data_IF_318577931686
#
_entry.id   IF_318577931686
#
_cell.length_a   1.000
_cell.length_b   1.000
_cell.length_c   1.000
_cell.angle_alpha   90.00
_cell.angle_beta   90.00
_cell.angle_gamma   90.00
#
_symmetry.space_group_name_H-M   'P 1'
#
loop_
_entity.id
_entity.type
_entity.pdbx_description
1 polymer ?
#
# COMPACT_ATOMS: atom_id res chain seq x y z
N UNK A 1 -9.79 16.95 36.82
CA UNK A 1 -8.68 17.11 37.59
C UNK A 1 -8.65 19.09 37.72
N UNK A 2 -8.69 19.24 39.15
CA UNK A 2 -8.65 20.92 39.34
C UNK A 2 -7.04 21.31 39.03
N UNK A 3 -7.34 22.41 38.16
CA UNK A 3 -6.01 22.65 37.74
C UNK A 3 -5.52 24.34 38.39
N UNK A 4 -4.97 24.53 39.04
CA UNK A 4 -4.28 25.40 39.77
C UNK A 4 -3.23 26.20 39.15
N UNK A 5 -3.90 26.83 38.57
CA UNK A 5 -2.99 27.35 37.54
C UNK A 5 -1.76 28.48 38.32
N UNK A 6 -2.09 29.46 39.37
CA UNK A 6 -1.39 30.22 39.96
C UNK A 6 -1.70 30.09 41.58
N UNK A 7 -1.11 30.57 42.54
CA UNK A 7 -1.02 30.72 43.45
C UNK A 7 -0.61 32.15 44.06
N UNK A 8 -1.00 32.46 44.67
CA UNK A 8 -1.46 34.17 45.06
C UNK A 8 -0.34 33.97 46.58
N UNK A 9 1.17 34.69 46.87
CA UNK A 9 1.55 34.39 47.87
C UNK A 9 1.87 36.16 48.12
N UNK A 10 1.53 36.75 49.61
CA UNK A 10 1.60 37.64 50.09
C UNK A 10 0.77 38.84 48.54
N UNK A 11 -0.16 38.53 48.28
CA UNK A 11 -1.20 39.13 47.36
C UNK A 11 -0.90 39.25 45.81
N UNK A 12 0.89 38.94 45.73
CA UNK A 12 1.01 38.43 44.35
C UNK A 12 0.98 37.55 43.85
N UNK A 13 0.45 36.95 42.56
CA UNK A 13 -0.33 36.14 41.37
C UNK A 13 1.33 34.98 40.98
N UNK A 14 1.38 34.15 41.59
CA UNK A 14 2.91 33.58 40.91
C UNK A 14 2.38 32.34 40.35
N UNK A 15 2.85 32.50 38.42
CA UNK A 15 2.66 31.21 37.95
C UNK A 15 3.18 29.66 38.51
N UNK A 16 2.68 28.68 38.50
CA UNK A 16 2.54 27.50 39.41
C UNK A 16 2.62 26.49 38.34
N UNK A 17 2.25 26.81 36.97
CA UNK A 17 2.73 25.72 35.83
C UNK A 17 3.46 25.99 34.87
N UNK A 18 4.47 24.91 34.58
CA UNK A 18 5.33 24.40 34.24
C UNK A 18 4.57 24.18 32.59
N UNK A 19 4.41 24.75 31.35
CA UNK A 19 3.72 24.37 30.25
C UNK A 19 4.92 23.58 29.27
N UNK A 20 5.75 24.20 29.55
CA UNK A 20 6.89 23.43 29.07
C UNK A 20 6.97 21.65 28.86
N UNK A 21 7.07 21.54 30.65
CA UNK A 21 7.47 20.45 31.07
C UNK A 21 6.56 19.21 31.20
N UNK A 22 5.01 19.78 31.37
CA UNK A 22 3.79 19.24 30.80
C UNK A 22 3.63 19.02 29.30
N UNK A 23 4.00 19.53 28.53
CA UNK A 23 4.45 19.94 27.41
C UNK A 23 4.98 18.07 26.95
N UNK A 24 6.45 18.19 27.12
CA UNK A 24 7.11 17.39 27.14
C UNK A 24 7.09 16.21 27.58
N UNK A 25 6.20 15.67 29.30
CA UNK A 25 5.57 14.74 30.02
C UNK A 25 4.67 14.02 28.72
N UNK A 26 3.83 15.04 28.24
CA UNK A 26 2.87 14.34 27.06
C UNK A 26 3.73 13.66 26.25
N UNK A 27 4.29 14.51 25.10
CA UNK A 27 5.01 13.91 23.96
C UNK A 27 5.66 12.72 24.48
N UNK A 28 6.78 12.59 25.60
CA UNK A 28 7.04 11.25 26.06
C UNK A 28 6.35 10.10 26.48
N UNK A 29 4.98 10.44 26.98
CA UNK A 29 3.87 9.38 27.11
C UNK A 29 3.28 8.59 25.28
N UNK A 30 3.05 9.82 25.15
CA UNK A 30 2.51 9.10 23.64
C UNK A 30 3.53 8.34 22.85
N UNK A 31 4.55 9.18 22.58
CA UNK A 31 5.86 8.05 22.19
C UNK A 31 5.76 7.07 22.84
N UNK A 32 6.32 6.91 23.80
CA UNK A 32 6.33 5.55 24.86
C UNK A 32 4.97 4.50 24.40
N UNK A 33 3.65 4.95 24.24
CA UNK A 33 2.12 4.35 24.25
C UNK A 33 2.56 3.74 22.31
N UNK A 34 2.41 4.76 21.59
CA UNK A 34 3.36 4.41 20.49
C UNK A 34 4.04 3.23 20.13
N UNK A 35 5.28 3.15 21.06
CA UNK A 35 6.62 1.79 21.06
C UNK A 35 5.35 0.84 21.62
N UNK A 36 5.10 1.27 22.47
CA UNK A 36 4.20 -0.13 23.23
C UNK A 36 3.25 -0.69 22.14
N UNK A 37 2.39 0.20 21.33
CA UNK A 37 1.62 -0.48 20.45
C UNK A 37 2.33 -0.96 19.05
N UNK A 38 3.52 -0.81 18.81
CA UNK A 38 4.20 -0.96 17.56
C UNK A 38 4.65 -2.55 18.37
N UNK A 39 5.26 -2.63 19.43
CA UNK A 39 5.71 -3.94 19.86
C UNK A 39 4.62 -5.06 19.65
N UNK A 40 3.23 -4.61 19.96
CA UNK A 40 2.04 -5.66 19.85
C UNK A 40 1.68 -5.57 18.70
N UNK A 41 2.20 -5.11 17.62
CA UNK A 41 1.20 -4.66 16.08
C UNK A 41 -0.54 -4.39 16.51
N UNK A 42 -0.48 -3.47 17.17
CA UNK A 42 -1.92 -2.91 17.59
C UNK A 42 -2.24 -1.49 17.13
N UNK A 43 -0.97 -0.66 16.41
CA UNK A 43 -1.10 0.34 16.65
C UNK A 43 -2.03 0.80 15.73
N UNK A 44 -3.35 1.59 16.64
CA UNK A 44 -4.43 2.03 15.41
C UNK A 44 -4.25 2.90 14.31
N UNK A 45 -3.32 3.30 14.01
CA UNK A 45 -3.14 4.48 13.16
C UNK A 45 -3.67 5.82 13.38
N UNK A 46 -2.78 7.03 12.84
CA UNK A 46 -3.38 8.27 13.27
C UNK A 46 -4.25 8.84 11.74
N UNK A 47 -5.24 9.67 11.62
CA UNK A 47 -5.36 10.53 10.25
C UNK A 47 -3.98 11.50 10.17
N UNK A 48 -3.29 11.03 9.08
CA UNK A 48 -2.38 12.02 8.44
C UNK A 48 -3.13 13.52 8.08
N UNK A 49 -4.40 13.65 7.88
CA UNK A 49 -5.15 15.27 7.76
C UNK A 49 -5.20 15.95 9.16
N UNK A 50 -5.54 14.74 10.44
CA UNK A 50 -5.26 15.67 11.70
C UNK A 50 -3.83 15.66 12.31
N UNK A 51 -2.52 14.76 11.68
CA UNK A 51 -1.44 15.18 11.80
C UNK A 51 -0.82 17.01 11.50
N UNK A 52 -1.17 16.80 10.06
CA UNK A 52 -0.90 18.43 8.99
C UNK A 52 -1.39 18.82 9.31
N UNK A 53 -2.64 18.80 10.21
CA UNK A 53 -3.92 20.08 10.12
C UNK A 53 -3.05 21.67 9.86
N UNK A 54 -2.19 21.87 10.99
CA UNK A 54 -1.36 23.02 10.78
C UNK A 54 -0.38 23.63 9.17
N UNK A 55 -0.84 22.24 8.66
CA UNK A 55 0.14 22.60 7.17
C UNK A 55 -0.32 22.69 6.18
N UNK A 56 -1.71 22.61 6.62
CA UNK A 56 -2.75 21.72 5.25
C UNK A 56 -2.65 23.35 4.09
N UNK A 57 -3.37 24.41 4.96
CA UNK A 57 -3.46 25.49 4.79
C UNK A 57 -4.63 25.73 4.22
N UNK A 58 -4.46 26.62 2.94
CA UNK A 58 -5.50 26.70 1.80
C UNK A 58 -5.30 25.77 0.34
N UNK A 59 -4.42 24.58 0.73
CA UNK A 59 -4.15 22.94 0.01
C UNK A 59 -5.08 21.95 0.46
N UNK A 60 -4.37 21.07 0.10
CA UNK A 60 -5.19 19.93 0.48
C UNK A 60 -3.89 19.11 1.49
N UNK A 61 -4.50 17.84 2.41
CA UNK A 61 -3.77 16.93 3.10
C UNK A 61 -2.72 16.55 2.00
N UNK A 62 -2.68 16.82 0.83
CA UNK A 62 -1.74 15.55 0.02
C UNK A 62 -0.63 16.62 -0.53
N UNK A 63 -1.14 17.75 -0.29
CA UNK A 63 -0.09 19.03 -1.02
C UNK A 63 0.85 19.05 0.02
N UNK A 64 0.73 19.02 1.63
CA UNK A 64 1.40 19.53 3.02
C UNK A 64 2.19 17.80 2.71
N UNK A 65 1.61 16.43 2.63
CA UNK A 65 2.89 15.63 2.78
C UNK A 65 3.68 15.64 1.54
N UNK A 66 3.19 15.47 0.41
CA UNK A 66 4.28 16.14 -0.89
C UNK A 66 5.53 16.59 -0.29
N UNK A 67 5.03 17.96 0.07
CA UNK A 67 6.23 19.14 0.86
C UNK A 67 6.90 18.36 1.60
N UNK A 68 6.38 17.62 2.94
CA UNK A 68 7.08 16.81 3.45
C UNK A 68 8.14 16.28 3.31
N UNK A 69 7.28 15.49 2.31
CA UNK A 69 8.18 14.14 1.52
C UNK A 69 9.68 14.66 0.69
N UNK A 70 9.09 15.65 -0.14
CA UNK A 70 10.11 16.35 -0.54
C UNK A 70 11.33 16.99 0.18
N UNK A 71 10.93 17.51 1.27
CA UNK A 71 11.98 17.86 2.10
C UNK A 71 12.55 16.71 3.05
N UNK A 72 12.28 15.64 2.97
CA UNK A 72 12.60 14.35 3.46
C UNK A 72 12.66 14.60 5.23
N UNK A 73 10.89 15.37 5.87
CA UNK A 73 10.18 15.75 6.75
C UNK A 73 9.52 14.47 6.94
N UNK A 74 9.68 13.44 7.92
CA UNK A 74 8.50 12.05 8.23
C UNK A 74 8.52 12.59 10.13
N UNK A 75 8.41 13.60 10.07
CA UNK A 75 8.62 13.48 11.73
C UNK A 75 7.05 13.45 12.48
N UNK A 76 6.83 12.37 12.77
CA UNK A 76 4.98 11.70 13.36
C UNK A 76 4.71 10.97 12.69
N UNK A 77 4.70 10.87 11.53
CA UNK A 77 4.68 10.04 10.62
C UNK A 77 4.74 8.53 10.80
N UNK A 78 4.32 7.72 10.69
CA UNK A 78 3.97 6.24 11.56
C UNK A 78 3.67 5.34 10.34
N UNK A 79 4.27 4.32 10.42
CA UNK A 79 3.05 2.85 9.87
C UNK A 79 2.42 2.82 10.23
N UNK A 80 1.25 2.59 9.79
CA UNK A 80 0.05 2.33 10.45
C UNK A 80 -1.08 3.60 10.11
N UNK A 81 -0.45 4.74 9.71
CA UNK A 81 -1.10 6.30 9.73
C UNK A 81 -1.99 6.11 8.09
N UNK A 82 -2.74 6.71 8.33
CA UNK A 82 -3.88 6.65 7.26
C UNK A 82 -4.52 8.00 6.63
N UNK A 83 -4.56 7.93 4.96
CA UNK A 83 -5.25 8.77 4.68
C UNK A 83 -6.87 8.41 3.59
N UNK A 84 -8.00 9.00 4.59
CA UNK A 84 -9.14 8.30 3.81
C UNK A 84 -9.51 9.42 2.73
N UNK A 85 -8.88 8.28 1.40
CA UNK A 85 -9.05 8.98 -0.14
C UNK A 85 -10.97 9.35 -0.57
N UNK A 86 -11.82 10.29 -0.62
CA UNK A 86 -12.80 10.19 -1.59
C UNK A 86 -12.14 9.84 -3.08
N UNK A 87 -13.54 9.21 -3.69
CA UNK A 87 -13.97 8.76 -4.59
C UNK A 87 -13.92 9.48 -5.35
N UNK A 88 -13.60 9.63 -6.94
CA UNK A 88 -14.22 10.60 -7.73
C UNK A 88 -15.16 10.31 -8.64
N UNK A 89 -15.04 8.97 -8.96
CA UNK A 89 -15.46 7.66 -9.69
C UNK A 89 -15.91 6.51 -9.59
N UNK A 90 -16.96 6.05 -9.70
CA UNK A 90 -17.24 4.52 -9.20
C UNK A 90 -16.78 3.16 -10.18
N UNK A 91 -16.55 3.96 -11.48
CA UNK A 91 -16.29 3.28 -12.94
C UNK A 91 -15.18 1.72 -12.21
N UNK A 92 -14.50 1.74 -11.27
CA UNK A 92 -13.94 0.78 -10.39
C UNK A 92 -14.08 0.16 -9.43
N UNK A 93 -15.22 0.28 -8.70
CA UNK A 93 -15.27 0.08 -7.68
C UNK A 93 -16.81 -0.51 -7.16
N UNK A 94 -17.13 -1.01 -6.84
CA UNK A 94 -18.47 -1.60 -5.92
C UNK A 94 -19.25 -0.32 -4.97
N UNK A 95 -18.95 0.63 -5.29
CA UNK A 95 -20.40 1.64 -4.43
C UNK A 95 -19.53 2.37 -3.85
N UNK A 96 -18.17 2.24 -3.39
CA UNK A 96 -17.21 3.02 -2.33
C UNK A 96 -17.07 4.19 -2.57
N UNK A 97 -17.19 5.13 -1.89
CA UNK A 97 -17.23 6.70 -1.85
C UNK A 97 -15.60 6.90 -1.46
N UNK A 98 -14.89 6.15 -0.62
CA UNK A 98 -13.86 6.44 -0.21
C UNK A 98 -13.04 5.30 -0.06
N UNK A 99 -12.00 5.10 -0.11
CA UNK A 99 -10.47 4.31 0.17
C UNK A 99 -9.51 4.79 1.14
N UNK A 100 -9.85 3.92 2.60
CA UNK A 100 -8.45 3.91 3.31
C UNK A 100 -7.47 3.53 3.11
N UNK A 101 -6.16 4.63 2.60
CA UNK A 101 -5.21 4.25 2.26
C UNK A 101 -3.75 4.00 3.64
N UNK A 102 -3.24 3.28 4.80
CA UNK A 102 -2.39 2.99 5.20
C UNK A 102 -0.83 2.98 4.87
N UNK A 103 0.12 3.91 5.78
CA UNK A 103 1.41 3.92 4.91
C UNK A 103 1.40 2.72 5.59
N UNK A 104 2.37 1.84 4.60
CA UNK A 104 2.85 0.88 4.67
C UNK A 104 4.78 0.64 4.69
N UNK A 105 5.39 1.66 4.01
CA UNK A 105 6.70 1.87 4.60
C UNK A 105 7.41 2.94 4.34
N UNK A 106 7.96 3.71 4.94
CA UNK A 106 8.53 5.11 4.59
C UNK A 106 9.93 4.89 3.72
N UNK A 107 10.21 5.49 2.72
CA UNK A 107 11.57 5.28 1.71
C UNK A 107 11.75 3.99 1.37
N UNK A 108 10.54 3.05 1.17
CA UNK A 108 11.52 1.26 0.99
C UNK A 108 12.15 1.66 -0.41
N UNK A 109 12.16 2.02 -0.92
CA UNK A 109 13.02 1.94 -2.69
C UNK A 109 13.66 3.48 -2.65
N UNK A 110 14.26 4.38 -1.76
CA UNK A 110 15.30 5.16 -1.36
C UNK A 110 16.28 4.91 -2.25
N UNK A 111 16.87 5.39 -3.34
CA UNK A 111 18.02 5.23 -4.16
C UNK A 111 17.55 4.04 -4.81
N UNK A 112 17.30 3.13 -4.72
CA UNK A 112 16.86 1.61 -5.23
C UNK A 112 16.28 2.30 -7.19
N UNK A 113 16.34 1.22 -7.59
CA UNK A 113 16.11 0.89 -9.07
C UNK A 113 17.04 1.78 -10.26
N UNK A 114 16.89 1.44 -11.55
CA UNK A 114 17.97 1.29 -12.43
C UNK A 114 17.92 3.21 -12.50
N UNK A 115 17.57 3.94 -12.19
CA UNK A 115 17.27 5.27 -12.37
C UNK A 115 17.29 6.25 -11.16
N UNK A 116 16.95 5.77 -9.70
CA UNK A 116 17.03 6.24 -8.39
C UNK A 116 15.52 7.07 -8.61
N UNK A 117 14.76 6.98 -7.45
CA UNK A 117 14.05 8.11 -6.70
C UNK A 117 14.33 8.53 -5.56
N UNK A 118 13.82 9.61 -5.28
CA UNK A 118 14.10 10.49 -4.34
C UNK A 118 13.15 9.97 -3.03
N UNK A 119 12.55 10.91 -2.16
CA UNK A 119 12.05 10.58 -1.07
C UNK A 119 10.56 10.18 -1.24
N UNK A 120 10.00 9.22 -0.37
CA UNK A 120 8.36 8.91 -0.96
C UNK A 120 7.78 7.75 0.21
N UNK A 121 6.77 7.76 0.19
CA UNK A 121 6.10 6.79 1.35
C UNK A 121 5.06 5.60 0.63
N UNK A 122 5.47 4.68 0.59
CA UNK A 122 4.21 3.60 0.18
C UNK A 122 3.12 3.59 0.99
N UNK A 123 1.74 3.65 0.20
CA UNK A 123 0.80 3.45 1.14
C UNK A 123 0.25 1.97 0.24
N UNK A 124 -0.73 1.87 1.13
CA UNK A 124 -1.31 0.39 0.66
C UNK A 124 -3.21 0.62 1.57
N UNK A 125 -3.95 0.49 0.28
CA UNK A 125 -5.04 -0.13 0.50
C UNK A 125 -5.88 -0.69 2.16
N UNK A 126 -6.16 0.15 2.79
CA UNK A 126 -6.43 -0.82 4.33
C UNK A 126 -7.42 -2.42 4.09
N UNK A 127 -8.27 -2.06 3.31
CA UNK A 127 -9.17 -3.67 2.60
C UNK A 127 -9.09 -3.72 1.27
N UNK A 128 -9.17 -4.82 0.92
CA UNK A 128 -9.20 -5.31 -0.42
C UNK A 128 -10.61 -4.73 -1.27
N UNK A 129 -10.35 -4.01 -2.56
CA UNK A 129 -11.51 -3.29 -2.58
C UNK A 129 -12.63 -4.12 -3.71
N UNK A 130 -13.77 -4.21 -3.46
CA UNK A 130 -14.93 -4.80 -4.37
C UNK A 130 -14.99 -3.69 -5.72
N UNK A 131 -14.91 -5.04 -6.55
CA UNK A 131 -14.56 -4.27 -8.16
C UNK A 131 -15.84 -3.95 -8.35
N UNK A 132 -16.37 -2.77 -9.05
CA UNK A 132 -17.68 -2.42 -9.84
C UNK A 132 -18.86 -3.55 -10.13
N UNK A 133 -19.55 -4.27 -10.29
CA UNK A 133 -20.28 -4.57 -11.22
C UNK A 133 -20.60 -4.32 -12.71
N UNK A 134 -20.26 -3.16 -12.71
CA UNK A 134 -19.74 -2.84 -14.29
C UNK A 134 -19.09 -2.98 -15.04
N UNK A 135 -17.94 -3.44 -14.08
CA UNK A 135 -16.83 -3.13 -14.93
C UNK A 135 -16.05 -4.71 -15.42
N UNK A 136 -15.80 -4.64 -16.70
CA UNK A 136 -15.64 -5.86 -17.61
C UNK A 136 -14.68 -6.85 -17.52
N UNK A 137 -14.47 -7.60 -16.77
CA UNK A 137 -14.07 -8.96 -16.20
C UNK A 137 -14.19 -9.04 -15.11
N UNK A 138 -15.43 -8.13 -14.17
CA UNK A 138 -15.88 -8.55 -13.17
C UNK A 138 -16.34 -9.86 -12.84
N UNK A 139 -15.91 -10.71 -11.99
CA UNK A 139 -16.38 -11.97 -11.56
C UNK A 139 -17.50 -12.33 -10.29
N UNK A 140 -18.34 -13.00 -9.94
CA UNK A 140 -18.64 -13.07 -9.08
C UNK A 140 -19.64 -11.58 -8.04
N UNK A 141 -19.76 -10.72 -9.04
CA UNK A 141 -20.34 -9.75 -8.99
C UNK A 141 -19.50 -8.28 -8.07
N UNK A 142 -18.10 -8.82 -7.75
CA UNK A 142 -17.18 -7.97 -6.90
C UNK A 142 -16.29 -8.21 -6.95
N UNK A 143 -15.49 -8.80 -7.31
CA UNK A 143 -14.21 -9.91 -7.53
C UNK A 143 -13.48 -9.72 -8.94
N UNK A 144 -12.36 -9.99 -9.06
CA UNK A 144 -11.76 -9.88 -10.58
C UNK A 144 -11.12 -11.11 -10.60
N UNK A 145 -10.87 -11.45 -11.86
CA UNK A 145 -9.70 -13.06 -11.82
C UNK A 145 -8.34 -12.17 -11.63
N UNK A 146 -7.36 -12.90 -11.88
CA UNK A 146 -6.24 -12.16 -11.55
C UNK A 146 -6.13 -12.16 -13.86
N UNK A 147 -6.34 -13.19 -14.58
CA UNK A 147 -6.56 -13.28 -16.34
C UNK A 147 -7.51 -13.54 -16.57
N UNK A 148 -8.68 -13.32 -17.60
CA UNK A 148 -9.67 -13.94 -18.20
C UNK A 148 -9.70 -15.43 -18.30
N UNK A 149 -8.27 -16.40 -18.61
CA UNK A 149 -7.90 -17.19 -18.65
C UNK A 149 -6.79 -17.80 -17.51
N UNK A 150 -6.78 -19.42 -17.63
CA UNK A 150 -5.52 -20.22 -17.04
C UNK A 150 -4.32 -19.74 -17.56
N UNK A 151 -4.01 -17.83 -17.59
CA UNK A 151 -2.46 -18.11 -17.69
C UNK A 151 -2.14 -16.81 -17.05
N UNK A 152 -0.30 -17.25 -16.67
CA UNK A 152 0.22 -16.31 -16.39
C UNK A 152 1.43 -16.05 -17.08
N UNK A 153 1.19 -16.08 -18.32
CA UNK A 153 2.33 -15.89 -19.32
C UNK A 153 2.16 -14.46 -19.92
N UNK A 154 3.60 -13.73 -19.76
CA UNK A 154 3.77 -12.56 -20.72
C UNK A 154 3.32 -13.00 -22.33
N UNK A 155 3.34 -12.08 -22.87
CA UNK A 155 3.65 -11.97 -24.77
C UNK A 155 4.81 -12.00 -25.40
N UNK A 156 4.94 -12.19 -26.69
CA UNK A 156 5.93 -11.66 -27.20
C UNK A 156 6.47 -10.16 -27.25
N UNK A 157 5.38 -9.16 -26.82
CA UNK A 157 5.71 -8.01 -27.09
C UNK A 157 5.83 -7.45 -25.81
N UNK A 158 5.13 -7.96 -24.46
CA UNK A 158 5.18 -7.59 -23.21
C UNK A 158 5.48 -8.80 -22.33
N UNK A 159 7.18 -9.61 -21.90
CA UNK A 159 7.12 -10.37 -21.45
C UNK A 159 6.66 -10.58 -20.09
N UNK A 160 6.39 -9.73 -19.32
CA UNK A 160 5.79 -9.91 -17.85
C UNK A 160 4.23 -9.71 -17.84
N UNK A 161 4.26 -11.24 -16.97
CA UNK A 161 2.60 -11.35 -17.23
C UNK A 161 2.21 -10.80 -16.25
N UNK A 162 2.40 -9.61 -15.24
CA UNK A 162 1.99 -9.07 -14.78
C UNK A 162 1.01 -8.10 -15.50
N UNK A 163 1.84 -6.92 -16.80
CA UNK A 163 1.84 -5.94 -17.17
C UNK A 163 0.57 -6.48 -18.05
N UNK A 164 0.44 -7.84 -18.68
CA UNK A 164 -0.50 -8.43 -19.86
C UNK A 164 -1.73 -8.87 -18.82
N UNK A 165 -1.84 -8.92 -17.15
CA UNK A 165 -2.76 -9.22 -16.60
C UNK A 165 -4.21 -8.30 -16.57
N UNK A 166 -5.03 -8.74 -16.39
CA UNK A 166 -6.46 -7.95 -16.26
C UNK A 166 -6.47 -7.48 -14.94
N UNK A 167 -5.94 -7.85 -13.76
CA UNK A 167 -5.81 -6.78 -12.58
C UNK A 167 -5.18 -5.91 -12.50
N UNK A 168 -3.95 -5.88 -13.85
CA UNK A 168 -3.83 -4.55 -14.25
C UNK A 168 -4.05 -3.32 -14.84
N UNK A 169 -5.20 -4.12 -15.96
CA UNK A 169 -6.30 -3.41 -16.30
C UNK A 169 -7.29 -2.14 -15.28
N UNK A 170 -7.53 -3.52 -14.30
CA UNK A 170 -8.41 -2.78 -13.10
C UNK A 170 -7.82 -1.80 -12.78
N UNK A 171 -6.34 -1.94 -12.32
CA UNK A 171 -5.81 -0.93 -11.48
C UNK A 171 -5.32 0.51 -12.01
N UNK A 172 -5.19 0.27 -13.28
CA UNK A 172 -5.61 1.81 -14.15
C UNK A 172 -7.21 2.08 -14.16
N UNK A 173 -7.56 1.38 -14.28
CA UNK A 173 -9.46 1.75 -14.23
C UNK A 173 -9.57 2.59 -12.62
N UNK A 174 -9.33 1.64 -11.79
CA UNK A 174 -8.89 2.28 -10.40
C UNK A 174 -8.62 3.84 -10.39
N UNK A 175 -6.94 3.94 -10.51
CA UNK A 175 -6.12 4.96 -10.42
C UNK A 175 -7.41 6.43 -10.90
N UNK A 176 -7.99 6.02 -12.13
CA UNK A 176 -9.10 6.93 -12.47
C UNK A 176 -10.33 7.22 -11.69
N UNK A 177 -10.15 6.51 -10.64
CA UNK A 177 -11.01 6.66 -9.49
C UNK A 177 -10.71 7.79 -8.01
N UNK A 178 -8.94 7.85 -8.35
CA UNK A 178 -9.38 8.92 -7.76
C UNK A 178 -8.87 10.74 -8.09
N UNK A 179 -9.11 11.25 -6.97
CA UNK A 179 -8.63 12.57 -6.99
C UNK A 179 -7.58 12.91 -7.50
N UNK A 180 -7.46 13.99 -8.67
CA UNK A 180 -6.06 14.78 -9.10
C UNK A 180 -5.51 15.34 -8.10
N UNK A 181 -5.71 15.87 -7.14
CA UNK A 181 -5.04 16.47 -5.94
C UNK A 181 -4.27 15.53 -5.25
N UNK A 182 -4.23 14.01 -5.61
CA UNK A 182 -3.38 12.96 -4.88
C UNK A 182 -2.81 12.68 -6.34
N UNK A 183 -3.38 12.06 -7.48
CA UNK A 183 -2.75 11.45 -8.40
C UNK A 183 -1.09 12.14 -8.87
N UNK A 184 -1.29 13.41 -8.67
CA UNK A 184 -0.18 14.43 -9.36
C UNK A 184 0.87 14.13 -8.41
N UNK A 185 0.76 13.67 -7.18
CA UNK A 185 1.88 13.53 -6.48
C UNK A 185 2.37 11.56 -6.36
N UNK A 186 1.57 10.88 -6.44
CA UNK A 186 1.88 9.32 -7.12
C UNK A 186 2.84 9.31 -7.91
N UNK A 187 3.92 8.82 -7.91
CA UNK A 187 4.93 8.66 -8.59
C UNK A 187 4.82 6.85 -9.39
N UNK A 188 5.02 7.05 -10.63
CA UNK A 188 4.71 5.79 -11.62
C UNK A 188 5.90 5.06 -10.98
N UNK A 189 5.75 3.76 -10.60
CA UNK A 189 6.65 2.78 -9.68
C UNK A 189 7.29 1.93 -10.92
N UNK A 190 8.06 2.13 -10.75
CA UNK A 190 9.24 1.32 -11.71
C UNK A 190 10.06 0.33 -10.76
N UNK A 191 9.78 -1.03 -11.24
CA UNK A 191 10.26 -2.12 -10.84
C UNK A 191 11.16 -3.28 -11.37
N UNK A 192 11.75 -4.31 -10.73
CA UNK A 192 12.37 -5.62 -11.87
C UNK A 192 11.58 -6.45 -11.92
N UNK A 193 10.59 -6.57 -12.68
CA UNK A 193 9.61 -7.52 -12.76
C UNK A 193 10.01 -9.13 -13.75
N UNK A 194 9.61 -9.69 -12.95
CA UNK A 194 9.62 -11.29 -14.02
C UNK A 194 9.40 -11.54 -15.20
N UNK A 195 9.84 -12.06 -15.83
CA UNK A 195 9.68 -11.84 -17.42
C UNK A 195 9.04 -13.76 -17.91
N UNK A 196 7.99 -14.08 -18.28
CA UNK A 196 7.82 -15.47 -18.66
C UNK A 196 7.17 -15.56 -19.92
N UNK A 197 8.29 -15.61 -20.62
CA UNK A 197 7.48 -15.85 -22.41
C UNK A 197 8.37 -16.87 -22.90
N UNK A 198 8.34 -17.63 -23.83
CA UNK A 198 8.62 -18.55 -24.59
C UNK A 198 8.11 -18.17 -26.44
N UNK A 199 8.62 -18.37 -27.40
CA UNK A 199 7.99 -18.96 -28.20
C UNK A 199 7.42 -19.87 -28.73
N UNK A 200 8.27 -21.19 -27.62
CA UNK A 200 7.81 -22.65 -27.88
C UNK A 200 6.46 -23.40 -27.59
N UNK A 201 5.73 -22.24 -26.12
CA UNK A 201 4.99 -22.87 -25.58
C UNK A 201 5.27 -21.99 -23.98
N UNK A 202 4.01 -22.10 -23.73
CA UNK A 202 3.73 -21.81 -22.16
C UNK A 202 5.40 -22.68 -21.06
N UNK A 203 5.76 -21.45 -20.19
CA UNK A 203 6.31 -21.65 -19.05
C UNK A 203 5.77 -22.20 -17.88
N UNK A 204 6.72 -23.16 -16.93
CA UNK A 204 6.13 -23.17 -15.89
C UNK A 204 6.85 -22.23 -14.23
N UNK A 205 8.09 -21.55 -15.07
CA UNK A 205 8.78 -21.17 -14.25
C UNK A 205 8.90 -19.37 -14.85
N UNK A 206 9.05 -18.41 -14.44
CA UNK A 206 9.79 -17.37 -14.87
C UNK A 206 11.43 -17.44 -15.28
N UNK A 207 12.21 -16.58 -16.18
CA UNK A 207 13.32 -17.58 -17.10
C UNK A 207 13.96 -16.45 -17.13
N UNK A 208 13.50 -15.04 -16.93
CA UNK A 208 14.51 -13.36 -16.48
C UNK A 208 13.45 -12.25 -16.36
N UNK A 209 14.07 -11.57 -15.98
CA UNK A 209 13.56 -10.16 -15.51
C UNK A 209 13.96 -9.20 -16.65
N UNK A 210 13.25 -8.18 -16.48
CA UNK A 210 13.51 -6.68 -17.10
C UNK A 210 12.88 -5.37 -15.75
N UNK A 211 13.98 -4.51 -16.23
CA UNK A 211 12.89 -3.00 -15.44
C UNK A 211 12.12 -2.44 -16.49
N UNK A 212 10.44 -2.84 -15.51
CA UNK A 212 9.48 -2.08 -16.12
C UNK A 212 8.53 -1.16 -15.77
N UNK A 213 7.73 -0.06 -15.89
CA UNK A 213 7.01 1.07 -14.90
C UNK A 213 5.57 0.19 -15.07
N UNK A 214 5.84 0.11 -13.81
CA UNK A 214 4.12 -1.12 -13.52
C UNK A 214 2.58 0.29 -13.37
N UNK A 215 2.90 1.10 -13.58
CA UNK A 215 1.95 2.36 -13.40
C UNK A 215 2.13 3.05 -11.64
N UNK A 216 1.33 4.05 -11.30
CA UNK A 216 1.26 4.59 -10.40
C UNK A 216 0.03 3.85 -9.12
N UNK A 217 -1.01 3.29 -9.52
CA UNK A 217 -1.19 2.13 -8.40
C UNK A 217 -1.24 0.60 -9.33
N UNK A 218 -0.50 -0.17 -8.18
CA UNK A 218 -0.32 -1.94 -8.05
C UNK A 218 -0.59 -2.65 -6.93
N UNK A 219 -0.78 -3.80 -7.30
CA UNK A 219 -1.05 -4.89 -6.78
C UNK A 219 0.71 -5.41 -6.13
N UNK A 220 0.38 -5.89 -4.94
CA UNK A 220 1.75 -6.03 -3.82
C UNK A 220 2.27 -7.44 -4.58
N UNK A 221 4.14 -7.42 -4.72
CA UNK A 221 4.26 -8.90 -4.64
C UNK A 221 4.64 -9.72 -3.11
N UNK A 222 4.77 -11.00 -3.52
CA UNK A 222 5.11 -11.54 -2.43
C UNK A 222 6.25 -11.04 -1.24
N UNK A 223 7.17 -10.37 -2.23
CA UNK A 223 8.56 -9.55 -1.16
C UNK A 223 8.16 -8.41 -0.63
N UNK A 224 7.20 -7.65 -1.34
CA UNK A 224 6.58 -6.33 -0.27
C UNK A 224 6.03 -6.82 0.73
N UNK A 225 5.23 -8.23 0.95
CA UNK A 225 3.79 -8.70 1.79
C UNK A 225 4.64 -9.65 3.35
N UNK A 226 5.39 -10.81 2.32
CA UNK A 226 5.96 -11.76 3.23
C UNK A 226 7.50 -11.66 3.32
N UNK A 227 8.24 -10.64 2.84
CA UNK A 227 9.72 -10.66 2.78
C UNK A 227 10.49 -11.81 2.18
N UNK A 228 9.52 -12.48 1.51
CA UNK A 228 10.08 -13.50 0.53
C UNK A 228 9.05 -14.01 -0.67
N UNK A 229 9.67 -14.63 -1.82
CA UNK A 229 9.00 -15.44 -2.69
C UNK A 229 8.38 -17.15 -2.21
N UNK A 230 7.31 -17.06 -1.65
CA UNK A 230 6.89 -18.32 -0.81
C UNK A 230 6.39 -19.52 -2.16
N UNK A 231 5.84 -18.67 -3.31
CA UNK A 231 5.16 -19.35 -4.16
C UNK A 231 5.52 -18.98 -5.87
N UNK A 232 6.25 -17.72 -5.56
CA UNK A 232 6.80 -17.20 -6.66
C UNK A 232 8.18 -18.35 -7.72
N UNK A 233 8.36 -17.82 -8.61
CA UNK A 233 9.29 -18.33 -9.29
C UNK A 233 10.88 -18.31 -7.98
N UNK A 234 11.57 -18.90 -8.08
CA UNK A 234 12.53 -18.59 -6.84
C UNK A 234 13.68 -17.67 -8.13
N UNK A 235 14.60 -16.65 -7.41
CA UNK A 235 15.19 -15.46 -8.24
C UNK A 235 14.63 -14.72 -9.22
N UNK A 236 13.24 -14.82 -9.69
CA UNK A 236 13.13 -13.84 -10.64
C UNK A 236 11.38 -13.16 -9.79
N UNK A 237 10.68 -13.18 -8.76
CA UNK A 237 9.94 -12.94 -8.70
C UNK A 237 9.60 -12.08 -7.18
N UNK A 238 11.10 -12.25 -7.02
CA UNK A 238 11.92 -10.96 -5.30
C UNK A 238 11.85 -10.10 -6.49
N UNK A 239 12.53 -9.71 -7.59
CA UNK A 239 13.20 -8.48 -8.56
C UNK A 239 14.21 -7.78 -7.73
N UNK A 240 13.54 -6.80 -7.47
CA UNK A 240 14.32 -5.82 -6.17
C UNK A 240 13.64 -5.06 -4.94
N UNK A 241 12.50 -5.98 -4.93
CA UNK A 241 11.22 -5.87 -3.89
C UNK A 241 12.14 -5.56 -2.22
N UNK A 242 11.04 -5.00 -1.18
CA UNK A 242 11.77 -5.25 -0.08
C UNK A 242 10.04 -5.52 0.85
N UNK A 243 10.44 -6.01 2.02
CA UNK A 243 9.28 -6.51 2.68
C UNK A 243 8.65 -4.66 3.11
N UNK A 244 7.66 -5.14 3.16
CA UNK A 244 6.66 -3.26 4.03
C UNK A 244 6.77 -3.65 5.42
N UNK A 245 6.99 -2.91 6.36
CA UNK A 245 7.06 -3.21 7.44
C UNK A 245 5.76 -3.45 7.80
N UNK A 246 4.80 -2.76 7.54
CA UNK A 246 2.98 -2.94 7.63
C UNK A 246 2.90 -4.28 7.57
N UNK A 247 3.36 -5.05 6.98
CA UNK A 247 2.90 -6.42 6.96
C UNK A 247 3.95 -7.54 7.64
N UNK A 248 4.64 -7.17 8.43
CA UNK A 248 5.48 -7.92 9.63
C UNK A 248 4.38 -8.75 10.26
N UNK A 249 3.29 -8.24 10.97
CA UNK A 249 2.38 -9.60 11.28
C UNK A 249 1.49 -10.03 10.21
N UNK A 250 0.47 -11.54 10.35
CA UNK A 250 -0.45 -11.87 9.79
C UNK A 250 -1.81 -10.83 9.79
N UNK A 251 -2.30 -9.96 11.01
CA UNK A 251 -3.31 -9.17 11.08
C UNK A 251 -3.42 -8.22 10.19
N UNK A 252 -2.60 -7.40 10.02
CA UNK A 252 -2.23 -6.54 9.21
C UNK A 252 -2.28 -7.20 7.71
N UNK A 253 -2.12 -8.26 7.29
CA UNK A 253 -2.39 -8.80 6.16
C UNK A 253 -3.89 -9.17 5.69
N UNK A 254 -4.43 -8.93 6.87
CA UNK A 254 -6.36 -9.09 6.90
C UNK A 254 -6.67 -7.70 7.13
N UNK A 255 -6.01 -6.88 7.77
CA UNK A 255 -7.28 -5.70 8.27
C UNK A 255 -8.22 -6.38 8.60
N UNK A 256 -8.45 -7.10 9.13
CA UNK A 256 -10.04 -7.02 9.94
C UNK A 256 -11.34 -7.86 8.80
N UNK A 257 -10.32 -7.80 7.53
CA UNK A 257 -11.49 -8.01 6.11
C UNK A 257 -11.65 -9.52 6.16
N UNK A 258 -10.71 -10.37 6.37
CA UNK A 258 -10.43 -11.89 6.39
C UNK A 258 -10.95 -12.28 4.29
N UNK A 259 -10.95 -11.22 3.44
CA UNK A 259 -10.90 -11.04 2.33
C UNK A 259 -9.34 -12.09 1.53
N UNK A 260 -9.42 -12.68 0.44
CA UNK A 260 -8.47 -12.83 -0.14
C UNK A 260 -8.25 -12.28 -1.04
N UNK A 261 -6.76 -11.95 -1.36
CA UNK A 261 -6.63 -10.71 -2.46
C UNK A 261 -4.94 -11.14 -3.13
N UNK A 262 -5.26 -10.77 -4.29
CA UNK A 262 -4.23 -10.88 -5.19
C UNK A 262 -2.88 -9.87 -4.98
N UNK A 263 -1.89 -10.81 -5.76
CA UNK A 263 -0.24 -10.33 -5.33
C UNK A 263 -0.08 -10.44 -6.69
N UNK A 264 0.95 -9.52 -7.62
CA UNK A 264 1.38 -9.57 -8.62
C UNK A 264 2.46 -10.78 -9.31
N UNK A 265 2.71 -11.34 -7.96
CA UNK A 265 3.83 -12.52 -8.09
C UNK A 265 2.95 -13.26 -8.87
N UNK A 266 3.43 -14.06 -9.89
CA UNK A 266 2.98 -15.60 -10.60
C UNK A 266 3.42 -16.61 -10.16
N UNK A 267 2.65 -17.52 -9.64
CA UNK A 267 3.14 -18.83 -9.22
C UNK A 267 4.14 -19.47 -10.09
N UNK A 268 5.65 -20.41 -9.66
CA UNK A 268 6.34 -21.21 -9.89
C UNK A 268 6.16 -22.60 -10.06
N UNK A 269 6.26 -23.20 -11.06
CA UNK A 269 6.03 -24.81 -11.06
C UNK A 269 4.74 -24.96 -12.01
N UNK A 270 3.94 -23.86 -12.86
CA UNK A 270 2.89 -23.43 -13.41
C UNK A 270 2.45 -22.88 -13.92
N UNK A 271 2.09 -23.06 -15.25
CA UNK A 271 2.05 -21.99 -16.34
C UNK A 271 0.43 -20.70 -15.94
N UNK A 272 -0.31 -21.61 -14.96
CA UNK A 272 -1.84 -21.31 -15.14
C UNK A 272 -1.89 -20.37 -13.49
N UNK A 273 -1.05 -20.75 -12.52
CA UNK A 273 -1.46 -20.40 -11.18
C UNK A 273 -0.33 -19.41 -10.63
N UNK A 274 -1.33 -18.23 -10.00
CA UNK A 274 -0.72 -16.87 -9.48
C UNK A 274 -1.40 -16.41 -7.95
N UNK A 275 -0.02 -15.56 -7.61
CA UNK A 275 -0.06 -15.65 -5.74
C UNK A 275 -1.08 -14.94 -5.15
N UNK A 276 -1.51 -15.23 -4.27
CA UNK A 276 -2.21 -13.84 -3.62
C UNK A 276 -2.19 -14.32 -1.89
N UNK A 277 -3.01 -13.15 -0.91
CA UNK A 277 -3.17 -13.49 0.37
C UNK A 277 -4.46 -14.04 0.50
N UNK A 278 -4.40 -15.45 1.40
CA UNK A 278 -5.84 -15.90 1.52
C UNK A 278 -6.67 -15.56 2.78
N UNK A 279 -7.67 -15.97 2.70
CA UNK A 279 -8.64 -15.50 3.66
C UNK A 279 -8.12 -15.61 5.57
N UNK A 280 -6.81 -16.81 5.83
CA UNK A 280 -6.21 -16.61 7.19
C UNK A 280 -4.54 -15.81 7.18
N UNK A 281 -4.45 -15.13 5.95
CA UNK A 281 -3.66 -14.04 5.61
C UNK A 281 -2.12 -14.72 5.34
N UNK A 282 -2.55 -16.36 5.08
CA UNK A 282 -1.11 -16.82 4.70
C UNK A 282 -1.17 -16.67 3.07
N UNK A 283 0.18 -16.92 2.36
CA UNK A 283 0.79 -17.03 0.95
C UNK A 283 0.16 -18.08 0.54
N UNK A 284 -0.88 -18.27 -0.45
CA UNK A 284 -1.21 -18.83 -1.66
C UNK A 284 -1.11 -18.79 -2.86
N UNK A 285 -1.78 -19.89 -3.74
CA UNK A 285 -1.81 -19.46 -5.42
C UNK A 285 -3.02 -20.45 -5.59
N UNK A 286 -3.22 -19.88 -6.66
CA UNK A 286 -4.26 -20.47 -6.94
C UNK A 286 -4.51 -20.27 -9.22
N UNK A 287 -5.44 -21.14 -9.79
CA UNK A 287 -6.09 -20.53 -11.13
C UNK A 287 -5.52 -19.19 -11.24
N UNK A 288 -5.31 -18.16 -11.96
CA UNK A 288 -5.25 -16.83 -12.88
C UNK A 288 -6.75 -16.88 -13.11
N UNK A 289 -7.80 -17.63 -13.72
CA UNK A 289 -8.70 -17.27 -13.66
C UNK A 289 -10.01 -17.37 -12.55
N UNK A 290 -9.51 -17.40 -11.58
CA UNK A 290 -9.91 -17.76 -10.22
C UNK A 290 -11.01 -16.40 -10.00
N UNK A 291 -12.31 -16.53 -10.29
CA UNK A 291 -13.21 -15.35 -9.45
C UNK A 291 -13.54 -15.00 -8.43
N UNK A 292 -12.96 -15.43 -7.30
CA UNK A 292 -12.97 -15.38 -6.34
C UNK A 292 -12.61 -14.58 -5.23
N UNK A 293 -11.37 -13.97 -5.92
CA UNK A 293 -10.39 -12.99 -4.93
C UNK A 293 -10.39 -11.40 -5.62
N UNK A 294 -9.94 -10.74 -4.40
CA UNK A 294 -10.34 -9.20 -4.59
C UNK A 294 -8.70 -8.45 -4.86
N UNK A 295 -8.67 -7.26 -5.59
CA UNK A 295 -7.48 -6.71 -5.89
C UNK A 295 -7.31 -5.60 -4.23
N UNK A 296 -6.05 -5.92 -4.15
CA UNK A 296 -5.59 -4.54 -2.90
C UNK A 296 -4.17 -4.34 -3.21
N UNK A 297 -4.50 -2.67 -3.91
CA UNK A 297 -3.31 -2.08 -4.26
C UNK A 297 -2.66 -1.01 -3.10
N UNK A 298 -1.58 -0.82 -3.72
CA UNK A 298 -0.50 0.26 -3.01
C UNK A 298 -0.18 1.55 -4.20
N UNK A 299 0.12 2.17 -3.75
CA UNK A 299 0.71 3.69 -4.59
C UNK A 299 1.98 4.07 -3.56
N UNK A 300 2.74 4.70 -4.44
CA UNK A 300 4.23 5.43 -3.79
C UNK A 300 3.77 7.40 -4.09
N UNK A 301 3.33 7.61 -2.77
CA UNK A 301 4.01 9.12 -2.75
C UNK A 301 4.93 9.86 -2.71
N UNK A 302 5.54 10.42 -3.57
CA UNK A 302 6.97 11.36 -3.55
C UNK A 302 6.34 12.75 -3.51
#
# INVERSE_FOLDING_TARGET
>A
MANAKTLVVGGQSLNVIDETARSNAQLALNGTEFNRQLLIGKYGGQSIATLLAGEIGGGTVYDALHKRIVANNFAGLRVGDYLDVPLVSASGVAGQQSVRFIIAHIDPYLWCDDRGKGHHIAFVASAPIAVSSSYDGVANSSYIPWNETNTNQGTADIKNPYLCSQLKGWETAFEACLPEGLTKYILTQRVLLEERYSASGALTDSNNWSWQDIGKIWSLSEMEVYGCPVWGTPGFSVGFDCQFDLFRDTAHRLNGTRCPWWLRSVGGGSSAHVCYVNSGGGACYTDAANGWIRPRVGFLLG
#
